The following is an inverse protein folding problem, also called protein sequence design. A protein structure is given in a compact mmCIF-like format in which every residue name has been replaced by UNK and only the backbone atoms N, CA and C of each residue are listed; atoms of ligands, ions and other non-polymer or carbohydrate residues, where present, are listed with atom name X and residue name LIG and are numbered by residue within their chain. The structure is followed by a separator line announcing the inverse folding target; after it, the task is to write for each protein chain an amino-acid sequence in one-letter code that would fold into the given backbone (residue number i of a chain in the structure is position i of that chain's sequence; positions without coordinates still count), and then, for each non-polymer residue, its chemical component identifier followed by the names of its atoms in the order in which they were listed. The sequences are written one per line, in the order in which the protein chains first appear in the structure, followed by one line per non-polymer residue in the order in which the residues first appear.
data_IF_814883055530
#
_entry.id   IF_814883055530
#
_cell.length_a   1.000
_cell.length_b   1.000
_cell.length_c   1.000
_cell.angle_alpha   90.00
_cell.angle_beta   90.00
_cell.angle_gamma   90.00
#
_symmetry.space_group_name_H-M   'P 1'
#
loop_
_entity.id
_entity.type
_entity.pdbx_description
1 polymer ?
#
# COMPACT_ATOMS: atom_id res chain seq x y z
N UNK A 1 -17.35 -19.17 -10.62
CA UNK A 1 -17.56 -17.23 -11.30
C UNK A 1 -16.64 -16.51 -10.32
N UNK A 2 -15.63 -16.27 -10.11
CA UNK A 2 -14.99 -15.64 -8.94
C UNK A 2 -14.28 -14.78 -8.77
N UNK A 3 -14.47 -14.08 -10.30
CA UNK A 3 -13.22 -13.52 -10.84
C UNK A 3 -13.31 -12.01 -10.70
N UNK A 4 -14.75 -11.15 -10.64
CA UNK A 4 -14.49 -9.60 -10.27
C UNK A 4 -14.14 -9.16 -9.10
N UNK A 5 -14.00 -9.67 -8.09
CA UNK A 5 -13.53 -9.14 -6.63
C UNK A 5 -12.37 -9.16 -6.33
N UNK A 6 -11.27 -10.12 -6.73
CA UNK A 6 -10.21 -10.35 -6.90
C UNK A 6 -9.50 -8.97 -7.40
N UNK A 7 -9.78 -8.83 -8.37
CA UNK A 7 -9.27 -7.59 -8.88
C UNK A 7 -9.65 -6.31 -9.05
N UNK A 8 -10.62 -6.16 -8.14
CA UNK A 8 -10.79 -4.88 -7.72
C UNK A 8 -10.35 -4.82 -6.07
N UNK A 9 -9.98 -5.63 -5.43
CA UNK A 9 -8.58 -5.36 -4.02
C UNK A 9 -7.39 -5.70 -4.56
N UNK A 10 -6.57 -5.88 -5.35
CA UNK A 10 -5.37 -5.80 -5.82
C UNK A 10 -5.46 -3.98 -6.24
N UNK A 11 -5.95 -3.82 -7.25
CA UNK A 11 -6.12 -2.23 -7.96
C UNK A 11 -6.50 -1.33 -6.83
N UNK A 12 -7.33 -1.83 -5.86
CA UNK A 12 -7.91 -0.60 -5.03
C UNK A 12 -6.36 -0.27 -3.52
N UNK A 13 -5.49 -0.99 -3.11
CA UNK A 13 -4.72 -0.44 -2.60
C UNK A 13 -3.42 -0.09 -3.47
N UNK A 14 -3.67 -0.32 -5.21
CA UNK A 14 -2.58 0.04 -5.95
C UNK A 14 -2.91 1.65 -6.05
N UNK A 15 -4.00 1.94 -6.35
CA UNK A 15 -4.62 3.34 -6.37
C UNK A 15 -3.92 3.99 -4.87
N UNK A 16 -4.69 3.83 -3.72
CA UNK A 16 -3.90 4.08 -2.66
C UNK A 16 -2.02 4.27 -2.60
N UNK A 17 -1.26 3.58 -3.37
CA UNK A 17 0.13 3.71 -3.05
C UNK A 17 0.74 4.34 -4.42
N UNK A 18 -0.41 4.83 -5.26
CA UNK A 18 0.10 5.20 -6.13
C UNK A 18 0.16 7.23 -5.76
N UNK A 19 -1.21 7.27 -4.54
CA UNK A 19 -0.93 8.63 -4.41
C UNK A 19 0.13 8.72 -3.00
N UNK A 20 1.33 9.66 -3.37
CA UNK A 20 2.32 10.21 -3.02
C UNK A 20 2.02 10.51 -1.44
N UNK A 21 0.98 11.32 -0.81
CA UNK A 21 1.02 11.25 0.65
C UNK A 21 0.36 10.00 1.37
N UNK A 22 -0.03 8.68 0.62
CA UNK A 22 -0.40 7.59 1.26
C UNK A 22 1.11 7.04 1.27
N UNK A 23 1.60 6.90 0.18
CA UNK A 23 3.33 6.39 -0.13
C UNK A 23 4.31 6.68 1.09
N UNK A 24 4.24 7.86 1.37
CA UNK A 24 4.83 9.25 2.62
C UNK A 24 4.54 8.17 3.86
N UNK A 25 2.93 7.66 4.21
CA UNK A 25 2.69 6.85 5.19
C UNK A 25 3.10 5.81 5.16
N UNK A 26 3.36 5.33 4.02
CA UNK A 26 3.53 3.63 4.59
C UNK A 26 4.75 3.38 4.70
N UNK A 27 5.87 4.43 4.03
CA UNK A 27 7.25 4.75 4.69
C UNK A 27 7.61 5.36 6.15
N UNK A 28 6.87 6.22 6.75
CA UNK A 28 6.84 6.56 7.89
C UNK A 28 6.70 5.14 8.90
N UNK A 29 5.29 4.52 8.51
CA UNK A 29 4.88 3.88 9.51
C UNK A 29 5.03 2.53 9.43
N UNK A 30 5.58 2.34 8.48
CA UNK A 30 5.94 0.62 8.24
C UNK A 30 7.36 -0.01 7.88
N UNK A 31 7.86 1.55 7.89
CA UNK A 31 9.46 0.79 7.03
C UNK A 31 10.38 1.26 8.39
N UNK A 32 11.01 0.61 8.95
CA UNK A 32 12.09 0.78 10.22
C UNK A 32 13.05 1.50 9.64
N UNK A 33 13.06 2.57 8.86
CA UNK A 33 14.51 3.41 8.51
C UNK A 33 14.32 4.68 9.24
N UNK A 34 14.94 5.73 9.88
CA UNK A 34 14.87 6.63 10.25
C UNK A 34 14.65 7.66 9.33
N UNK A 35 15.50 7.68 8.28
CA UNK A 35 15.80 8.44 7.21
C UNK A 35 14.54 9.03 6.07
N UNK A 36 13.60 7.64 6.51
CA UNK A 36 12.48 7.82 5.56
C UNK A 36 11.04 8.66 6.27
N UNK A 37 11.28 8.94 7.76
CA UNK A 37 10.21 9.89 8.26
C UNK A 37 10.41 11.16 8.14
N UNK A 38 11.31 11.80 7.70
CA UNK A 38 11.39 12.72 7.27
C UNK A 38 10.98 13.30 5.40
N UNK A 39 10.45 12.50 4.91
CA UNK A 39 9.98 12.68 3.42
C UNK A 39 8.83 13.00 3.62
N UNK A 40 8.62 13.28 2.21
CA UNK A 40 7.54 14.65 2.21
C UNK A 40 6.92 14.64 0.82
N UNK A 41 5.73 14.38 0.34
CA UNK A 41 4.97 14.08 -0.67
C UNK A 41 5.72 14.74 -2.25
N UNK A 42 6.40 15.61 -1.74
CA UNK A 42 7.12 16.15 -3.28
C UNK A 42 8.29 15.34 -3.26
N UNK A 43 8.70 14.77 -2.45
CA UNK A 43 9.97 13.78 -2.55
C UNK A 43 9.74 12.37 -3.50
N UNK A 44 8.73 12.27 -3.76
CA UNK A 44 7.81 11.02 -4.28
C UNK A 44 8.03 11.14 -5.36
N UNK A 45 8.70 10.95 -6.78
CA UNK A 45 8.63 10.29 -8.40
C UNK A 45 8.31 9.27 -8.16
N UNK A 46 6.94 8.48 -9.27
CA UNK A 46 6.27 7.56 -9.71
C UNK A 46 7.59 6.90 -11.17
N UNK A 47 8.22 6.50 -11.10
CA UNK A 47 8.89 6.01 -12.11
C UNK A 47 8.51 4.30 -12.68
N UNK A 48 7.45 4.08 -12.33
CA UNK A 48 6.53 2.30 -12.32
C UNK A 48 6.76 2.07 -13.74
N UNK A 49 6.34 2.92 -14.86
CA UNK A 49 6.01 2.55 -16.16
C UNK A 49 6.98 2.45 -16.55
N UNK A 50 8.37 3.35 -16.35
CA UNK A 50 9.98 3.18 -16.63
C UNK A 50 10.30 1.96 -16.79
N UNK A 51 9.99 1.23 -15.46
CA UNK A 51 10.86 0.18 -15.17
C UNK A 51 10.34 -0.96 -15.51
N UNK A 52 8.75 -0.97 -15.52
CA UNK A 52 8.10 -2.61 -15.37
C UNK A 52 7.80 -2.25 -17.10
N UNK A 53 8.12 -1.57 -17.76
CA UNK A 53 8.52 -2.03 -19.50
C UNK A 53 9.52 -2.85 -19.57
N UNK A 54 10.46 -3.05 -18.99
CA UNK A 54 11.62 -4.47 -19.18
C UNK A 54 11.13 -5.34 -18.30
N UNK A 55 10.23 -5.93 -17.75
CA UNK A 55 9.67 -6.80 -16.97
C UNK A 55 8.70 -7.42 -17.71
N UNK A 56 9.04 -8.85 -18.36
CA UNK A 56 7.64 -9.27 -19.07
C UNK A 56 6.60 -9.96 -18.49
N UNK A 57 6.77 -10.21 -16.97
CA UNK A 57 5.77 -10.78 -15.94
C UNK A 57 4.87 -9.91 -15.12
N UNK A 58 4.24 -8.27 -15.57
CA UNK A 58 4.31 -7.50 -14.96
C UNK A 58 3.16 -7.80 -14.34
N UNK A 59 2.62 -7.51 -13.12
CA UNK A 59 1.44 -7.38 -12.09
C UNK A 59 1.08 -6.02 -12.12
N UNK A 60 -0.59 -6.06 -12.01
CA UNK A 60 -1.29 -4.77 -11.95
C UNK A 60 -1.29 -3.95 -10.87
N UNK A 61 -0.33 -5.06 -9.65
CA UNK A 61 -0.31 -4.01 -8.47
C UNK A 61 1.37 -4.18 -7.55
N UNK A 62 2.14 -4.04 -8.89
CA UNK A 62 3.40 -3.68 -8.81
C UNK A 62 4.00 -2.06 -8.83
N UNK A 63 4.49 -1.27 -7.79
CA UNK A 63 4.66 0.17 -8.22
C UNK A 63 6.35 0.23 -7.46
N UNK A 64 6.86 1.05 -8.75
CA UNK A 64 8.24 1.83 -8.59
C UNK A 64 8.14 3.75 -7.64
N UNK A 65 8.91 3.73 -6.86
CA UNK A 65 9.09 5.32 -6.50
C UNK A 65 10.63 5.19 -6.40
N UNK A 66 10.63 6.67 -7.05
CA UNK A 66 12.15 7.29 -6.64
C UNK A 66 11.69 7.72 -5.11
N UNK A 67 12.77 7.80 -4.59
CA UNK A 67 12.51 9.03 -3.15
C UNK A 67 13.85 9.81 -3.22
N UNK A 68 13.33 10.54 -2.81
CA UNK A 68 14.66 12.06 -3.31
C UNK A 68 14.87 12.28 -1.74
N UNK A 69 15.63 12.06 -0.96
CA UNK A 69 15.95 12.34 -0.10
C UNK A 69 17.03 13.92 0.21
N UNK A 70 16.72 14.19 1.36
CA UNK A 70 17.41 16.07 1.44
C UNK A 70 18.81 15.37 0.96
N UNK A 71 19.86 16.99 0.60
CA UNK A 71 21.00 16.41 0.40
C UNK A 71 21.80 15.64 -0.80
N UNK A 72 20.83 15.75 -1.91
CA UNK A 72 21.05 14.98 -2.99
C UNK A 72 21.16 13.80 -3.36
N UNK A 73 20.64 13.04 -2.63
CA UNK A 73 20.82 11.41 -2.24
C UNK A 73 19.37 11.39 -2.60
N UNK A 74 19.43 9.57 -3.14
CA UNK A 74 17.87 9.26 -3.66
C UNK A 74 18.06 7.68 -3.49
N UNK A 75 16.91 7.14 -3.18
CA UNK A 75 16.64 5.35 -3.34
C UNK A 75 15.44 5.10 -4.25
N UNK A 76 15.82 4.13 -4.71
CA UNK A 76 14.30 3.54 -5.06
C UNK A 76 13.17 2.48 -3.75
N UNK A 77 12.07 2.96 -4.19
CA UNK A 77 11.73 1.49 -3.40
C UNK A 77 10.50 0.99 -4.22
N UNK A 78 10.80 -0.38 -4.32
CA UNK A 78 9.68 -1.29 -4.92
C UNK A 78 8.70 -1.69 -3.59
N UNK A 79 7.74 -1.39 -4.09
CA UNK A 79 6.35 -1.70 -3.42
C UNK A 79 5.36 -2.96 -4.24
N UNK A 80 5.59 -4.22 -3.78
CA UNK A 80 4.71 -5.41 -4.51
C UNK A 80 3.12 -5.71 -3.54
N UNK A 81 2.51 -5.58 -4.24
CA UNK A 81 0.94 -5.78 -3.47
C UNK A 81 0.75 -7.32 -3.65
N UNK A 82 0.48 -7.94 -2.72
CA UNK A 82 0.46 -9.45 -2.75
C UNK A 82 -1.22 -9.85 -1.79
N UNK A 83 -2.38 -9.89 -2.33
CA UNK A 83 -3.54 -9.61 -2.00
C UNK A 83 -4.35 -11.36 -2.35
N UNK A 84 -3.30 -11.97 -2.94
CA UNK A 84 -3.47 -13.33 -3.04
C UNK A 84 -4.15 -14.34 -1.31
N UNK A 85 -4.61 -15.56 -2.14
CA UNK A 85 -4.99 -16.24 -0.85
C UNK A 85 -3.58 -17.25 -0.42
N UNK A 86 -2.16 -17.38 -1.58
CA UNK A 86 -1.45 -17.85 -1.62
C UNK A 86 -0.22 -17.28 -1.55
N UNK A 87 1.03 -17.49 -0.56
CA UNK A 87 1.98 -17.28 -0.85
C UNK A 87 2.76 -17.26 -1.35
N UNK A 88 3.35 -16.31 -1.57
CA UNK A 88 4.17 -15.97 -2.87
C UNK A 88 5.56 -16.50 -2.77
N UNK A 89 6.07 -17.82 -2.93
CA UNK A 89 7.36 -18.34 -2.62
C UNK A 89 8.21 -17.79 -3.47
N UNK A 90 8.21 -17.32 -4.35
CA UNK A 90 9.10 -16.71 -5.53
C UNK A 90 9.40 -14.74 -5.34
N UNK A 91 8.34 -14.23 -4.56
CA UNK A 91 8.62 -13.14 -3.77
C UNK A 91 10.34 -12.53 -3.63
N UNK A 92 11.17 -13.59 -3.07
CA UNK A 92 12.55 -12.67 -3.12
C UNK A 92 13.61 -13.01 -4.55
N UNK A 93 13.16 -13.96 -5.22
CA UNK A 93 13.88 -14.08 -6.35
C UNK A 93 13.11 -12.40 -7.41
N UNK A 94 11.52 -12.42 -7.41
CA UNK A 94 11.21 -11.43 -8.18
C UNK A 94 11.93 -9.91 -7.79
N UNK A 95 12.24 -9.77 -6.26
CA UNK A 95 12.65 -8.45 -5.67
C UNK A 95 14.25 -8.31 -6.43
N UNK A 96 14.86 -9.61 -6.36
CA UNK A 96 16.31 -9.50 -6.56
C UNK A 96 16.25 -9.21 -8.32
N UNK A 97 15.27 -9.72 -9.03
CA UNK A 97 15.49 -9.32 -10.39
C UNK A 97 14.95 -7.89 -10.70
N UNK A 98 14.31 -7.15 -10.15
CA UNK A 98 13.59 -5.75 -9.63
C UNK A 98 14.66 -4.83 -9.83
N UNK A 99 15.11 -5.17 -8.43
CA UNK A 99 16.64 -4.38 -8.24
C UNK A 99 17.65 -4.30 -9.27
N UNK A 100 17.89 -5.97 -9.58
CA UNK A 100 18.91 -5.49 -10.92
C UNK A 100 18.84 -4.87 -11.86
N UNK A 101 17.66 -5.15 -12.63
CA UNK A 101 16.99 -4.05 -13.69
C UNK A 101 16.54 -2.49 -13.19
N UNK A 102 16.42 -2.28 -12.10
CA UNK A 102 16.79 -1.20 -11.46
C UNK A 102 18.30 0.06 -11.61
N UNK A 103 18.97 -0.80 -11.19
CA UNK A 103 20.58 -0.15 -11.02
C UNK A 103 20.59 -0.26 -12.60
N UNK A 104 20.61 -1.68 -13.28
CA UNK A 104 20.95 -1.43 -14.75
C UNK A 104 20.44 -0.05 -15.67
N UNK A 105 18.82 0.26 -15.08
CA UNK A 105 18.28 1.13 -16.00
C UNK A 105 19.13 2.45 -15.09
N UNK A 106 19.66 2.95 -13.85
CA UNK A 106 19.99 3.60 -13.13
C UNK A 106 21.47 4.28 -14.27
N UNK A 107 21.98 2.99 -14.47
CA UNK A 107 23.11 3.41 -14.98
C UNK A 107 22.92 3.88 -15.94
N UNK A 108 22.21 3.62 -16.96
CA UNK A 108 21.75 4.24 -18.42
C UNK A 108 21.60 6.26 -17.94
N UNK A 109 20.52 5.95 -17.27
CA UNK A 109 20.41 7.44 -16.73
C UNK A 109 21.49 8.21 -16.46
N UNK A 110 22.43 8.05 -15.34
CA UNK A 110 23.76 8.28 -15.06
C UNK A 110 24.77 8.38 -16.24
N UNK A 111 24.81 7.80 -17.49
CA UNK A 111 25.39 7.75 -18.39
C UNK A 111 25.15 8.77 -19.54
N UNK A 112 23.45 8.88 -20.02
CA UNK A 112 23.31 9.93 -20.86
C UNK A 112 23.02 11.53 -20.39
N UNK A 113 22.88 11.59 -18.54
CA UNK A 113 22.97 12.42 -18.18
C UNK A 113 24.59 13.08 -18.49
N UNK A 114 25.41 12.02 -18.15
CA UNK A 114 26.57 13.14 -18.57
C UNK A 114 27.05 13.14 -20.10
N UNK A 115 26.45 12.26 -21.04
CA UNK A 115 26.76 12.71 -21.85
C UNK A 115 25.81 14.60 -22.86
N UNK A 116 24.70 14.70 -22.06
CA UNK A 116 23.87 15.98 -22.48
C UNK A 116 24.66 16.82 -21.88
N UNK A 117 25.24 16.59 -20.59
CA UNK A 117 26.07 17.68 -19.87
C UNK A 117 27.47 18.24 -20.41
N UNK A 118 27.65 18.32 -21.55
CA UNK A 118 29.43 18.59 -22.53
C UNK A 118 30.52 18.53 -21.95
N UNK A 119 30.32 17.92 -20.56
CA UNK A 119 31.21 18.63 -19.71
C UNK A 119 32.68 17.67 -20.26
N UNK A 120 32.82 17.67 -21.39
CA UNK A 120 34.46 17.24 -22.24
C UNK A 120 34.97 16.03 -21.54
N UNK A 121 34.50 15.14 -20.59
CA UNK A 121 35.05 13.90 -20.30
C UNK A 121 34.86 12.95 -20.87
N UNK A 122 34.98 12.27 -21.31
CA UNK A 122 34.76 10.98 -22.49
C UNK A 122 34.82 9.76 -21.93
N UNK A 123 35.40 9.89 -20.04
CA UNK A 123 35.19 8.42 -18.74
C UNK A 123 33.52 8.34 -18.71
N UNK A 124 33.33 7.23 -19.02
CA UNK A 124 32.16 6.83 -18.62
C UNK A 124 31.84 6.87 -16.62
N UNK A 125 30.91 7.51 -16.68
CA UNK A 125 30.81 7.81 -14.95
C UNK A 125 30.38 6.85 -14.26
N UNK A 126 29.85 5.43 -14.71
CA UNK A 126 29.67 4.22 -13.81
C UNK A 126 31.12 3.46 -13.74
N UNK A 127 32.10 4.16 -14.27
CA UNK A 127 33.46 3.47 -14.36
C UNK A 127 34.10 3.85 -13.65
N UNK A 128 33.69 4.90 -12.93
CA UNK A 128 34.38 5.88 -11.92
C UNK A 128 34.86 5.16 -10.63
N UNK A 129 35.57 4.81 -9.93
CA UNK A 129 36.20 4.28 -8.65
C UNK A 129 35.08 4.66 -7.19
N UNK A 130 34.76 6.02 -7.50
CA UNK A 130 34.10 6.74 -6.25
C UNK A 130 32.42 6.59 -6.84
N UNK A 131 32.10 5.85 -8.12
CA UNK A 131 30.64 5.59 -8.42
C UNK A 131 30.19 4.47 -7.74
N UNK A 132 28.57 4.97 -7.09
CA UNK A 132 27.77 4.24 -6.52
C UNK A 132 26.49 4.58 -6.39
N UNK A 133 25.79 3.08 -6.80
CA UNK A 133 24.55 2.86 -6.74
C UNK A 133 23.41 3.46 -5.45
N UNK A 134 22.28 4.05 -5.92
CA UNK A 134 21.59 4.18 -5.06
C UNK A 134 20.93 2.95 -4.46
N UNK A 135 20.28 2.73 -3.24
CA UNK A 135 20.16 1.70 -2.37
C UNK A 135 18.25 1.69 -3.20
N UNK A 136 18.26 0.22 -3.20
CA UNK A 136 16.72 0.08 -3.04
C UNK A 136 16.12 -0.87 -1.93
N UNK A 137 14.96 -0.48 -2.05
CA UNK A 137 14.13 -0.57 -0.51
C UNK A 137 13.03 -2.18 -1.26
N UNK A 138 12.91 -3.16 -1.02
CA UNK A 138 12.04 -3.79 -1.40
C UNK A 138 10.99 -3.56 -0.32
N UNK A 139 9.69 -4.02 -0.63
CA UNK A 139 8.42 -3.75 0.44
C UNK A 139 7.65 -5.16 -0.28
N UNK A 140 6.96 -5.98 0.34
CA UNK A 140 5.84 -6.45 0.38
C UNK A 140 4.85 -5.97 0.90
N UNK A 141 3.49 -5.35 0.85
CA UNK A 141 2.19 -5.40 1.34
C UNK A 141 1.66 -6.47 0.78
N UNK A 142 0.94 -7.48 1.92
CA UNK A 142 0.47 -8.78 1.95
C UNK A 142 -0.83 -8.82 2.75
N UNK A 143 -1.93 -8.69 2.35
CA UNK A 143 -3.31 -8.83 2.88
C UNK A 143 -4.09 -10.16 2.23
N UNK A 144 -3.38 -11.37 1.90
CA UNK A 144 -4.03 -12.40 1.97
C UNK A 144 -4.05 -13.28 3.13
N UNK A 145 -5.47 -14.42 3.67
CA UNK A 145 -6.07 -14.75 4.73
C UNK A 145 -5.06 -15.61 5.28
N UNK A 146 -4.22 -16.46 4.54
CA UNK A 146 -2.98 -17.54 5.06
C UNK A 146 -1.93 -16.54 5.63
N UNK A 147 -1.23 -17.26 6.43
CA UNK A 147 0.29 -16.87 7.12
C UNK A 147 1.18 -16.77 6.21
N UNK A 148 1.77 -15.08 6.16
CA UNK A 148 3.14 -15.19 5.54
C UNK A 148 4.48 -16.27 5.77
N UNK A 149 4.58 -17.21 5.14
CA UNK A 149 5.63 -18.18 5.56
C UNK A 149 6.68 -18.10 4.30
N UNK A 150 6.76 -17.33 3.19
CA UNK A 150 7.78 -17.54 2.39
C UNK A 150 9.13 -16.44 3.23
N UNK A 151 10.12 -17.24 3.46
CA UNK A 151 11.75 -15.96 3.65
C UNK A 151 11.00 -14.80 3.11
N UNK A 152 11.78 -13.72 3.82
CA UNK A 152 12.18 -12.63 3.31
C UNK A 152 13.57 -12.47 2.95
N UNK A 153 14.40 -13.07 3.38
CA UNK A 153 15.93 -12.86 2.46
C UNK A 153 16.26 -14.01 1.74
N UNK A 154 16.77 -13.72 1.18
CA UNK A 154 16.75 -14.25 -0.46
C UNK A 154 17.70 -15.38 -0.39
N UNK A 155 18.70 -15.51 0.79
CA UNK A 155 19.35 -16.43 0.70
C UNK A 155 19.24 -17.34 1.60
N UNK A 156 17.64 -17.58 1.98
CA UNK A 156 17.11 -19.14 2.34
C UNK A 156 16.46 -19.88 1.18
N UNK A 157 16.71 -19.07 -0.07
CA UNK A 157 16.24 -19.36 -1.49
C UNK A 157 16.94 -20.10 -2.29
N UNK A 158 18.18 -20.34 -1.55
CA UNK A 158 19.56 -20.63 -2.42
C UNK A 158 19.68 -21.98 -2.13
N UNK A 159 19.98 -23.08 -2.89
CA UNK A 159 20.58 -24.51 -2.14
C UNK A 159 21.75 -24.30 -1.65
N UNK A 160 22.40 -24.90 -1.06
CA UNK A 160 23.47 -24.96 -0.11
C UNK A 160 23.97 -23.44 -0.03
N UNK A 161 23.37 -22.92 0.48
CA UNK A 161 23.45 -21.58 1.06
C UNK A 161 24.57 -21.23 2.15
N UNK A 162 24.64 -22.34 3.28
CA UNK A 162 25.22 -22.44 4.02
C UNK A 162 26.86 -22.34 3.70
N UNK A 163 27.18 -23.13 2.72
CA UNK A 163 28.38 -23.45 2.18
C UNK A 163 28.98 -22.18 1.13
N UNK A 164 27.94 -21.55 0.01
CA UNK A 164 28.26 -20.83 -0.50
C UNK A 164 27.38 -19.33 -0.59
N UNK A 165 27.73 -18.73 1.07
CA UNK A 165 26.55 -17.67 1.84
C UNK A 165 27.32 -16.26 0.90
N UNK A 166 28.90 -16.32 0.88
CA UNK A 166 29.69 -15.09 0.32
C UNK A 166 29.70 -14.94 -1.08
N UNK A 167 28.72 -15.73 -2.24
CA UNK A 167 28.66 -15.52 -3.48
C UNK A 167 27.04 -15.54 -3.50
N UNK A 168 26.52 -15.73 -2.86
CA UNK A 168 24.71 -15.40 -2.90
C UNK A 168 24.80 -13.18 -2.41
N UNK A 169 23.83 -12.81 -3.51
CA UNK A 169 23.41 -11.75 -3.28
C UNK A 169 22.71 -11.97 -1.85
N UNK A 170 23.01 -10.79 -1.15
CA UNK A 170 21.96 -10.53 0.67
C UNK A 170 21.78 -9.50 0.54
N UNK A 171 20.20 -9.81 0.63
CA UNK A 171 19.26 -8.45 0.84
C UNK A 171 18.07 -9.13 0.85
N UNK A 172 16.96 -8.72 2.46
CA UNK A 172 16.33 -9.08 2.54
C UNK A 172 14.74 -7.34 2.08
N UNK A 173 13.52 -8.46 1.81
CA UNK A 173 12.35 -6.89 2.01
C UNK A 173 11.60 -7.09 2.90
N UNK A 174 11.25 -5.37 3.21
CA UNK A 174 10.11 -5.30 4.31
C UNK A 174 8.76 -6.10 4.04
N UNK A 175 8.55 -6.59 4.96
CA UNK A 175 7.00 -6.78 4.59
C UNK A 175 5.98 -6.52 5.82
N UNK A 176 5.27 -6.02 5.13
CA UNK A 176 3.89 -5.46 6.05
C UNK A 176 2.77 -6.14 5.98
N UNK A 177 2.85 -7.15 6.38
CA UNK A 177 1.75 -8.08 7.16
C UNK A 177 0.44 -7.87 7.48
N UNK A 178 -0.41 -7.51 6.72
CA UNK A 178 -2.07 -6.32 7.47
C UNK A 178 -2.97 -7.39 8.42
N UNK A 179 -2.57 -8.52 8.59
CA UNK A 179 -2.88 -9.40 9.84
C UNK A 179 -2.25 -9.29 10.67
N UNK A 180 -1.01 -9.01 10.95
CA UNK A 180 -0.26 -8.72 12.23
C UNK A 180 -1.02 -7.49 13.08
N UNK A 181 -1.49 -6.59 12.37
CA UNK A 181 -2.07 -5.47 12.93
C UNK A 181 -3.86 -5.51 13.33
N UNK A 182 -3.82 -5.52 14.50
CA UNK A 182 -5.17 -4.80 14.77
C UNK A 182 -5.76 -3.12 14.31
N UNK A 183 -7.02 -3.49 14.06
CA UNK A 183 -7.64 -2.29 14.02
C UNK A 183 -7.04 -0.93 15.04
N UNK A 184 -7.26 -1.25 16.08
CA UNK A 184 -5.97 0.07 17.31
C UNK A 184 -4.60 -0.01 17.12
N UNK A 185 -4.40 -0.83 16.61
CA UNK A 185 -3.27 -0.48 16.19
C UNK A 185 -2.64 0.34 14.97
N UNK A 186 -3.23 0.25 13.99
CA UNK A 186 -3.88 0.89 12.79
C UNK A 186 -3.91 2.57 13.19
N UNK A 187 -5.51 2.22 13.87
CA UNK A 187 -5.82 3.74 14.47
C UNK A 187 -4.43 4.39 15.47
N UNK A 188 -3.67 3.75 16.25
CA UNK A 188 -2.42 5.01 16.29
C UNK A 188 -2.01 5.88 15.56
N UNK A 189 -1.67 5.54 13.91
CA UNK A 189 -1.39 5.95 12.98
C UNK A 189 -1.34 7.92 12.84
N UNK A 190 -2.89 7.69 12.63
CA UNK A 190 -3.92 8.69 12.82
C UNK A 190 -3.70 9.53 11.18
N UNK A 191 -3.24 8.69 10.40
CA UNK A 191 -3.84 9.01 9.14
C UNK A 191 -4.36 8.65 7.73
N UNK A 192 -4.34 8.91 6.92
CA UNK A 192 -5.33 8.62 6.04
C UNK A 192 -5.03 7.35 5.33
N UNK A 193 -3.66 6.76 5.41
CA UNK A 193 -3.27 5.13 4.85
C UNK A 193 -3.83 4.35 5.93
N UNK A 194 -3.75 4.30 7.42
CA UNK A 194 -4.47 4.06 8.41
C UNK A 194 -5.78 3.73 8.50
N UNK A 195 -6.58 4.84 8.35
CA UNK A 195 -7.91 4.88 8.06
C UNK A 195 -8.20 3.69 6.98
N UNK A 196 -7.75 3.86 5.64
CA UNK A 196 -8.02 3.00 4.46
C UNK A 196 -7.59 1.86 4.85
N UNK A 197 -6.67 1.20 5.89
CA UNK A 197 -6.35 -0.03 6.14
C UNK A 197 -7.11 -0.66 6.81
N UNK A 198 -7.70 0.15 7.88
CA UNK A 198 -8.74 -0.19 8.73
C UNK A 198 -10.42 -0.60 7.84
N UNK A 199 -10.59 -0.23 7.31
CA UNK A 199 -11.92 0.11 6.24
C UNK A 199 -11.36 -1.07 5.20
N UNK A 200 -10.35 -1.39 5.46
CA UNK A 200 -9.52 -2.97 4.26
C UNK A 200 -10.51 -3.72 4.84
N UNK A 201 -10.18 -3.90 6.54
CA UNK A 201 -10.20 -5.00 6.97
C UNK A 201 -11.78 -5.36 7.39
N UNK A 202 -12.76 -4.85 6.70
CA UNK A 202 -13.93 -5.05 6.90
C UNK A 202 -14.31 -6.57 6.02
N UNK A 203 -15.11 -7.18 6.59
CA UNK A 203 -15.39 -8.04 6.14
C UNK A 203 -17.23 -8.68 5.90
N UNK A 204 -17.53 -8.12 6.88
CA UNK A 204 -18.65 -8.16 6.93
C UNK A 204 -19.22 -6.67 8.07
N UNK A 205 -20.82 -6.82 7.51
CA UNK A 205 -21.38 -5.57 7.87
C UNK A 205 -21.34 -5.39 9.63
N UNK A 206 -21.37 -6.27 10.38
CA UNK A 206 -20.87 -6.15 11.88
C UNK A 206 -19.49 -5.80 12.33
N UNK A 207 -18.69 -5.90 11.44
CA UNK A 207 -16.67 -5.12 11.23
C UNK A 207 -17.28 -3.40 11.52
N UNK A 208 -18.07 -4.11 10.28
CA UNK A 208 -19.13 -1.96 10.28
C UNK A 208 -19.26 -1.21 10.98
N UNK A 209 -19.68 -1.50 12.60
CA UNK A 209 -19.95 -1.02 13.43
C UNK A 209 -18.80 -0.56 14.17
N UNK A 210 -17.97 -1.92 14.45
CA UNK A 210 -16.60 -1.13 15.45
C UNK A 210 -16.03 -0.35 14.38
N UNK A 211 -15.35 -0.44 13.31
CA UNK A 211 -14.85 0.01 12.69
C UNK A 211 -15.22 1.89 12.67
N UNK A 212 -16.34 2.43 12.98
CA UNK A 212 -17.13 3.19 12.94
C UNK A 212 -17.48 4.14 14.25
N UNK A 213 -16.96 3.15 15.19
CA UNK A 213 -16.46 4.03 16.60
C UNK A 213 -15.52 4.24 16.55
N UNK A 214 -13.85 3.69 15.74
CA UNK A 214 -12.90 3.79 16.22
C UNK A 214 -12.44 5.10 15.11
N UNK A 215 -13.36 5.24 13.98
CA UNK A 215 -13.42 6.41 12.81
C UNK A 215 -13.86 7.23 14.23
N UNK A 216 -14.97 7.57 14.48
CA UNK A 216 -15.28 8.72 15.16
C UNK A 216 -14.31 9.50 16.46
N UNK A 217 -14.01 8.30 17.25
CA UNK A 217 -13.02 8.57 18.20
C UNK A 217 -11.83 9.27 17.61
N UNK A 218 -11.23 8.29 16.87
CA UNK A 218 -9.54 8.71 16.45
C UNK A 218 -9.79 9.64 15.15
N UNK A 219 -10.40 9.54 14.51
CA UNK A 219 -10.19 10.17 13.31
C UNK A 219 -11.36 11.49 13.17
N UNK A 220 -11.94 12.08 14.09
CA UNK A 220 -12.83 13.06 14.14
C UNK A 220 -12.07 14.52 13.73
N UNK A 221 -10.82 14.61 13.92
CA UNK A 221 -10.38 16.19 13.68
C UNK A 221 -10.24 15.92 11.86
N UNK A 222 -10.06 14.86 10.96
CA UNK A 222 -10.26 14.60 9.21
C UNK A 222 -11.27 14.74 9.19
N UNK A 223 -12.61 14.74 9.74
CA UNK A 223 -14.17 14.39 9.67
C UNK A 223 -14.42 16.25 9.15
N UNK A 224 -13.39 16.88 9.52
CA UNK A 224 -13.83 18.51 10.18
C UNK A 224 -12.72 19.89 9.79
N UNK A 225 -11.77 18.85 8.79
CA UNK A 225 -10.77 19.53 8.18
C UNK A 225 -11.00 19.80 6.63
N UNK A 226 -10.82 21.26 5.98
CA UNK A 226 -10.67 21.10 4.51
C UNK A 226 -9.70 20.30 3.61
N UNK A 227 -10.26 19.47 3.54
CA UNK A 227 -9.57 18.00 2.89
C UNK A 227 -9.31 18.40 1.53
N UNK A 228 -7.83 18.85 1.26
CA UNK A 228 -7.24 18.72 -0.33
C UNK A 228 -8.09 18.02 -1.38
N UNK A 229 -8.22 18.99 -2.98
CA UNK A 229 -8.77 18.28 -3.84
C UNK A 229 -8.36 16.63 -3.60
N UNK A 230 -7.43 16.72 -4.40
CA UNK A 230 -6.89 15.16 -4.84
C UNK A 230 -7.01 14.13 -3.55
N UNK A 231 -6.92 14.65 -2.17
CA UNK A 231 -7.45 13.61 -1.04
C UNK A 231 -8.77 13.46 -1.19
N UNK A 232 -9.80 14.33 -1.50
CA UNK A 232 -11.46 14.54 -1.72
C UNK A 232 -11.29 13.00 -2.67
N UNK A 233 -10.55 13.05 -3.89
CA UNK A 233 -10.45 12.21 -5.31
C UNK A 233 -10.49 10.88 -4.58
N UNK A 234 -9.28 10.77 -3.56
CA UNK A 234 -8.88 9.44 -3.43
C UNK A 234 -9.90 9.12 -2.66
N UNK A 235 -10.50 9.65 -1.06
CA UNK A 235 -11.54 9.48 -0.74
C UNK A 235 -12.58 8.83 -1.44
N UNK A 236 -13.25 9.24 -2.34
CA UNK A 236 -14.19 8.90 -3.52
C UNK A 236 -14.17 7.30 -3.44
N UNK A 237 -12.51 6.99 -4.53
CA UNK A 237 -12.27 6.06 -5.11
C UNK A 237 -12.13 5.02 -3.86
N UNK A 238 -11.99 5.17 -2.80
CA UNK A 238 -11.76 4.42 -1.21
C UNK A 238 -12.70 4.12 -1.02
N UNK A 239 -13.79 4.98 -1.36
CA UNK A 239 -15.62 4.66 -0.97
C UNK A 239 -16.07 3.92 -1.65
N UNK A 240 -15.70 3.84 -3.49
CA UNK A 240 -16.55 2.87 -4.30
C UNK A 240 -15.64 1.75 -3.91
N UNK A 241 -14.78 1.38 -3.70
CA UNK A 241 -13.82 0.15 -3.40
C UNK A 241 -14.85 -0.50 -2.35
N UNK A 242 -15.54 0.15 -1.45
CA UNK A 242 -15.75 -0.14 -0.35
C UNK A 242 -17.00 -0.60 -0.11
N UNK A 243 -17.54 0.03 -1.08
CA UNK A 243 -19.48 -0.16 -0.95
C UNK A 243 -19.64 -1.21 -1.86
N UNK A 244 -18.77 -1.73 -3.00
CA UNK A 244 -18.74 -2.52 -3.83
C UNK A 244 -18.02 -3.98 -2.76
N UNK A 245 -17.63 -3.67 -2.41
CA UNK A 245 -17.02 -5.34 -0.83
C UNK A 245 -18.38 -5.64 -0.26
N UNK A 246 -19.33 -4.74 0.46
CA UNK A 246 -20.40 -4.73 0.83
C UNK A 246 -22.04 -5.28 -0.27
N UNK A 247 -21.89 -5.00 -1.47
CA UNK A 247 -22.48 -5.67 -2.57
C UNK A 247 -23.87 -4.42 -3.11
N UNK A 248 -23.75 -3.15 -2.55
CA UNK A 248 -24.10 -2.14 -2.74
C UNK A 248 -24.62 -1.73 -4.40
N UNK A 249 -26.02 -1.47 -4.33
CA UNK A 249 -25.96 -1.00 -6.12
C UNK A 249 -25.06 -0.13 -6.53
N UNK A 250 -24.59 -0.25 -7.91
CA UNK A 250 -24.02 0.63 -8.76
C UNK A 250 -24.11 2.09 -8.37
N UNK A 251 -25.41 2.43 -8.49
CA UNK A 251 -25.82 3.78 -8.59
C UNK A 251 -25.73 4.50 -7.31
N UNK A 252 -26.10 3.72 -6.45
CA UNK A 252 -25.69 4.45 -4.81
C UNK A 252 -24.42 4.39 -4.92
N UNK A 253 -23.61 3.57 -4.74
CA UNK A 253 -21.85 3.71 -5.06
C UNK A 253 -21.26 4.95 -5.44
N UNK A 254 -21.63 5.26 -7.07
CA UNK A 254 -21.58 6.52 -7.64
C UNK A 254 -21.99 7.83 -6.69
N UNK A 255 -23.41 7.92 -6.55
CA UNK A 255 -23.78 9.03 -6.00
C UNK A 255 -22.96 9.45 -4.21
N UNK A 256 -22.87 8.48 -3.84
CA UNK A 256 -22.13 8.60 -2.35
C UNK A 256 -20.75 8.89 -2.31
N UNK A 257 -20.01 8.40 -3.46
CA UNK A 257 -18.23 8.83 -3.54
C UNK A 257 -18.88 10.14 -4.45
N UNK A 258 -19.17 10.77 -4.91
CA UNK A 258 -19.58 12.17 -5.58
C UNK A 258 -19.82 12.98 -4.62
N UNK A 259 -20.71 12.68 -4.04
CA UNK A 259 -21.11 13.26 -2.60
C UNK A 259 -19.64 14.09 -2.18
N UNK A 260 -18.85 12.69 -2.14
CA UNK A 260 -17.47 12.71 -0.96
C UNK A 260 -16.76 13.55 -1.73
N UNK A 261 -16.27 13.66 -3.15
CA UNK A 261 -16.21 14.40 -3.95
C UNK A 261 -16.12 15.78 -3.47
N UNK A 262 -17.52 16.27 -3.35
CA UNK A 262 -17.68 17.31 -3.83
C UNK A 262 -17.67 18.46 -2.02
N UNK A 263 -17.65 17.56 -1.42
CA UNK A 263 -18.10 17.89 0.40
C UNK A 263 -16.97 17.47 1.62
N UNK A 264 -16.23 16.34 0.72
CA UNK A 264 -15.30 15.67 1.69
C UNK A 264 -16.59 14.88 2.64
N UNK A 265 -15.38 14.09 4.36
CA UNK A 265 -15.46 12.92 4.77
C UNK A 265 -16.91 12.97 5.41
N UNK A 266 -17.14 13.69 6.17
CA UNK A 266 -18.30 14.04 6.52
C UNK A 266 -19.80 13.22 6.24
N UNK A 267 -19.90 13.46 4.87
CA UNK A 267 -20.90 12.42 3.86
C UNK A 267 -20.61 10.84 4.09
N UNK A 268 -19.46 10.46 4.54
CA UNK A 268 -19.10 8.98 4.31
C UNK A 268 -19.85 8.19 5.41
N UNK A 269 -19.40 9.33 6.99
CA UNK A 269 -19.93 8.58 8.21
C UNK A 269 -21.32 9.12 8.41
N UNK A 270 -22.06 9.43 7.34
CA UNK A 270 -23.16 9.70 7.77
C UNK A 270 -24.37 8.61 6.84
N UNK A 271 -23.40 8.22 6.06
CA UNK A 271 -24.66 7.35 4.69
C UNK A 271 -24.07 5.89 5.37
N UNK A 272 -22.89 5.51 5.65
CA UNK A 272 -22.86 4.03 6.06
C UNK A 272 -23.41 3.94 7.59
N UNK A 273 -24.00 4.63 8.44
CA UNK A 273 -25.11 4.62 9.28
C UNK A 273 -26.20 4.54 9.08
N UNK A 274 -26.54 4.84 7.69
CA UNK A 274 -28.22 4.64 7.08
C UNK A 274 -28.00 3.53 6.50
N UNK A 275 -27.25 2.82 6.03
CA UNK A 275 -27.30 1.40 5.01
C UNK A 275 -27.08 0.16 6.21
N UNK A 276 -26.89 0.52 7.44
CA UNK A 276 -26.45 -0.82 8.18
C UNK A 276 -27.86 -0.31 9.65
N UNK A 277 -29.05 -0.09 9.43
CA UNK A 277 -29.77 0.44 10.71
C UNK A 277 -29.49 -0.75 11.90
N UNK A 278 -29.46 -0.66 12.95
CA UNK A 278 -29.22 -1.06 14.07
C UNK A 278 -30.20 -2.26 14.04
N UNK A 279 -30.07 -3.89 14.17
CA UNK A 279 -30.83 -4.59 14.12
C UNK A 279 -31.77 -4.32 15.53
N UNK A 280 -33.10 -4.48 15.29
CA UNK A 280 -34.43 -4.25 15.90
C UNK A 280 -33.83 -5.33 17.02
N UNK A 281 -33.43 -5.37 18.05
CA UNK A 281 -33.30 -6.42 19.25
C UNK A 281 -34.73 -7.11 19.45
N UNK A 282 -34.85 -8.18 19.61
CA UNK A 282 -36.29 -9.23 19.92
C UNK A 282 -36.17 -9.17 20.65
N UNK A 283 -36.92 -8.16 21.43
CA UNK A 283 -37.48 -8.91 22.95
C UNK A 283 -37.86 -9.66 23.33
N UNK A 284 -37.18 -10.57 24.56
CA UNK A 284 -37.69 -12.10 24.38
C UNK A 284 -38.80 -12.13 25.18
N UNK A 285 -40.03 -12.62 24.91
CA UNK A 285 -40.95 -13.07 24.91
C UNK A 285 -40.95 -13.57 26.54
N UNK A 286 -41.46 -12.41 27.43
CA UNK A 286 -41.70 -13.34 28.82
C UNK A 286 -43.03 -14.63 28.70
N UNK A 287 -42.49 -15.40 29.06
CA UNK A 287 -43.57 -16.76 28.86
C UNK A 287 -43.79 -16.34 30.87
N UNK A 288 -45.22 -16.02 30.75
CA UNK A 288 -45.45 -16.66 32.52
C UNK A 288 -45.46 -17.56 32.77
N UNK A 289 -45.54 -18.54 34.32
CA UNK A 289 -45.48 -19.80 34.25
C UNK A 289 -47.13 -19.99 35.13
N UNK A 290 -47.77 -20.84 33.83
CA UNK A 290 -49.13 -21.17 34.35
C UNK A 290 -49.08 -21.40 35.76
N UNK A 291 -49.70 -21.28 36.64
CA UNK A 291 -50.52 -21.97 37.75
C UNK A 291 -51.95 -23.19 37.81
N UNK A 292 -50.70 -24.22 37.96
CA UNK A 292 -51.98 -25.66 38.62
C UNK A 292 -50.99 -26.22 39.04
#
# INVERSE_FOLDING_TARGET
MDKPIRKTKDNSIKVVLDNPDMFVSLLRNFVPVELLKDVEAEDIEDVTARFLSMVSEQKEGDTIKRVNLKGSSHLFVIAIVEAESKVNFRAPFKMLLYIALILDAYEKEVIEAAAKSNSGRKQNPVMRKGFKYPPVLPIIFYDGAAEWTASTNFLHRTQMHEAFEKYIPKFEYELVDLNKYSTDDLAKYGDLLSLFLILDKVRAPEDMKSVLSTLKADYAGYLEMDVPEHLRKLLADITRVLLAKVDAPQDEIEEVADKIYKKGVPELCSRTTQAFPPTRNSTPSSRQPKSS
#
